data_IF_587359386640
#
_entry.id   IF_587359386640
#
_cell.length_a   1.000
_cell.length_b   1.000
_cell.length_c   1.000
_cell.angle_alpha   90.00
_cell.angle_beta   90.00
_cell.angle_gamma   90.00
#
_symmetry.space_group_name_H-M   'P 1'
#
loop_
_entity.id
_entity.type
_entity.pdbx_description
1 polymer ?
#
# COMPACT_ATOMS: atom_id res chain seq x y z
N UNK A 1 63.28 -25.94 -63.19
CA UNK A 1 63.27 -24.51 -62.59
C UNK A 1 61.57 -24.16 -61.98
N UNK A 2 61.37 -23.70 -61.00
CA UNK A 2 60.12 -24.13 -60.47
C UNK A 2 60.48 -22.81 -59.57
N UNK A 3 59.46 -21.53 -59.91
CA UNK A 3 59.58 -20.22 -59.25
C UNK A 3 58.42 -19.92 -58.42
N UNK A 4 59.11 -19.85 -57.17
CA UNK A 4 57.96 -19.79 -55.78
C UNK A 4 57.36 -18.08 -56.17
N UNK A 5 55.82 -17.88 -56.28
CA UNK A 5 55.26 -17.07 -55.87
C UNK A 5 54.70 -16.95 -54.73
N UNK A 6 54.91 -16.44 -53.46
CA UNK A 6 54.44 -16.05 -52.37
C UNK A 6 53.29 -14.85 -52.39
N UNK A 7 52.15 -15.80 -52.43
CA UNK A 7 51.14 -14.50 -51.84
C UNK A 7 50.67 -14.07 -50.44
N UNK A 8 51.15 -13.31 -50.12
CA UNK A 8 50.62 -12.05 -49.31
C UNK A 8 49.43 -11.93 -48.87
N UNK A 9 48.58 -12.99 -48.33
CA UNK A 9 47.20 -12.49 -48.51
C UNK A 9 46.82 -11.69 -47.35
N UNK A 10 46.60 -10.28 -46.88
CA UNK A 10 46.69 -9.64 -46.45
C UNK A 10 45.43 -9.12 -45.78
N UNK A 11 45.05 -10.40 -44.61
CA UNK A 11 43.95 -10.06 -43.72
C UNK A 11 43.52 -8.75 -43.10
N UNK A 12 42.47 -8.09 -43.76
CA UNK A 12 42.06 -6.75 -43.08
C UNK A 12 41.00 -7.06 -42.64
N UNK A 13 41.55 -6.83 -40.90
CA UNK A 13 40.61 -6.48 -39.87
C UNK A 13 39.97 -5.52 -39.97
N UNK A 14 38.58 -5.67 -40.33
CA UNK A 14 37.68 -4.96 -40.10
C UNK A 14 37.21 -4.91 -38.62
N UNK A 15 37.79 -4.06 -38.01
CA UNK A 15 37.30 -4.17 -36.30
C UNK A 15 35.82 -2.75 -36.82
N UNK A 16 35.00 -3.03 -36.45
CA UNK A 16 33.54 -2.40 -36.43
C UNK A 16 33.62 -1.91 -34.96
N UNK A 17 33.43 -0.31 -35.19
CA UNK A 17 33.56 0.46 -33.77
C UNK A 17 32.08 -0.08 -32.79
N UNK A 18 32.42 -0.89 -31.74
CA UNK A 18 31.35 -0.94 -30.75
C UNK A 18 30.73 0.25 -30.60
N UNK A 19 29.67 0.44 -30.98
CA UNK A 19 28.95 1.99 -30.89
C UNK A 19 28.33 1.63 -29.11
N UNK A 20 29.07 1.80 -28.38
CA UNK A 20 28.69 2.08 -26.85
C UNK A 20 28.09 2.98 -26.87
N UNK A 21 26.42 2.63 -26.91
CA UNK A 21 25.57 3.76 -27.07
C UNK A 21 25.57 3.82 -25.29
N UNK A 22 26.15 5.10 -25.03
CA UNK A 22 26.32 6.02 -23.74
C UNK A 22 24.84 5.53 -23.55
N UNK A 23 24.30 5.05 -22.25
CA UNK A 23 22.74 4.36 -21.77
C UNK A 23 23.23 6.12 -21.04
N UNK A 24 22.30 6.90 -21.71
CA UNK A 24 21.46 8.00 -20.92
C UNK A 24 21.88 7.81 -19.18
N UNK A 25 22.51 8.81 -18.75
CA UNK A 25 22.66 8.43 -17.34
C UNK A 25 21.28 8.88 -16.78
N UNK A 26 20.53 7.55 -15.86
CA UNK A 26 19.52 8.40 -15.06
C UNK A 26 19.51 9.07 -13.85
N UNK A 27 18.57 10.37 -13.35
CA UNK A 27 17.27 10.31 -14.84
C UNK A 27 17.78 10.94 -16.02
N UNK A 28 16.94 11.26 -17.06
CA UNK A 28 16.89 12.01 -18.25
C UNK A 28 16.09 12.63 -18.56
N UNK A 29 15.59 12.75 -19.60
CA UNK A 29 14.47 14.07 -19.89
C UNK A 29 13.07 13.54 -19.76
N UNK A 30 13.23 12.17 -19.55
CA UNK A 30 11.83 11.19 -19.27
C UNK A 30 11.07 11.58 -17.99
N UNK A 31 9.36 12.20 -17.56
CA UNK A 31 9.42 12.04 -16.60
C UNK A 31 8.98 10.66 -15.79
N UNK A 32 8.99 10.28 -14.73
CA UNK A 32 8.71 9.35 -13.87
C UNK A 32 7.53 9.21 -13.50
N UNK A 33 6.80 8.35 -13.84
CA UNK A 33 5.57 7.75 -13.38
C UNK A 33 5.24 7.53 -12.45
N UNK A 34 4.40 7.73 -11.05
CA UNK A 34 4.39 7.62 -9.65
C UNK A 34 3.17 7.21 -9.52
N UNK A 35 2.42 5.81 -9.70
CA UNK A 35 1.36 5.17 -9.54
C UNK A 35 0.35 5.00 -7.91
N UNK A 36 -0.61 5.53 -8.04
CA UNK A 36 -1.17 5.53 -6.82
C UNK A 36 -2.03 4.59 -7.19
N UNK A 37 -2.42 3.44 -6.49
CA UNK A 37 -3.29 2.06 -6.78
C UNK A 37 -5.01 2.96 -5.87
N UNK A 38 -5.14 3.73 -5.48
CA UNK A 38 -6.23 4.61 -4.49
C UNK A 38 -6.59 5.84 -5.16
N UNK A 39 -7.99 6.44 -4.78
CA UNK A 39 -8.18 7.55 -4.93
C UNK A 39 -7.52 9.28 -4.79
N UNK A 40 -7.33 10.37 -5.29
CA UNK A 40 -6.91 11.09 -4.87
C UNK A 40 -7.56 11.90 -3.42
N UNK A 41 -6.61 12.17 -2.41
CA UNK A 41 -6.94 12.69 -1.01
C UNK A 41 -7.35 11.30 -0.41
N UNK A 42 -7.25 9.90 -0.54
CA UNK A 42 -7.16 9.07 0.69
C UNK A 42 -5.69 8.87 1.26
N UNK A 43 -5.58 8.39 2.15
CA UNK A 43 -4.30 8.15 2.83
C UNK A 43 -2.89 7.92 2.52
N UNK A 44 -2.82 6.78 1.16
CA UNK A 44 -1.77 6.64 0.24
C UNK A 44 -1.71 7.59 -0.93
N UNK A 45 -2.54 8.24 -1.69
CA UNK A 45 -2.18 9.94 -2.28
C UNK A 45 -1.74 10.46 -1.29
N UNK A 46 -2.40 10.42 -0.38
CA UNK A 46 -1.59 12.07 0.90
C UNK A 46 -0.13 11.46 0.89
N UNK A 47 0.00 10.33 1.67
CA UNK A 47 1.81 10.22 1.78
C UNK A 47 1.92 10.00 0.52
N UNK A 48 1.85 9.58 -0.74
CA UNK A 48 3.08 9.56 -1.91
C UNK A 48 3.31 11.11 -1.91
N UNK A 49 2.14 12.36 -2.55
CA UNK A 49 2.31 13.53 -2.86
C UNK A 49 3.18 14.14 -1.58
N UNK A 50 3.10 14.08 -0.35
CA UNK A 50 4.23 14.32 0.78
C UNK A 50 5.57 14.10 0.62
N UNK A 51 6.03 12.71 0.53
CA UNK A 51 7.17 12.08 0.52
C UNK A 51 7.93 12.68 -1.02
N UNK A 52 7.28 12.37 -2.14
CA UNK A 52 7.96 12.08 -3.69
C UNK A 52 8.77 13.79 -3.31
N UNK A 53 7.93 15.30 -3.39
CA UNK A 53 9.08 16.70 -3.43
C UNK A 53 10.44 16.35 -2.85
N UNK A 54 10.44 15.71 -1.74
CA UNK A 54 11.59 15.71 -0.73
C UNK A 54 12.55 14.45 -1.81
N UNK A 55 12.13 13.16 -2.19
CA UNK A 55 12.85 12.62 -2.84
C UNK A 55 13.50 13.28 -4.01
N UNK A 56 12.72 13.95 -5.11
CA UNK A 56 13.26 14.68 -5.94
C UNK A 56 13.94 15.30 -5.90
N UNK A 57 13.96 16.17 -4.41
CA UNK A 57 15.11 17.03 -4.41
C UNK A 57 16.70 16.36 -4.32
N UNK A 58 16.52 14.65 -3.56
CA UNK A 58 17.89 14.26 -3.40
C UNK A 58 18.12 13.48 -5.01
N UNK A 59 17.09 13.60 -6.17
CA UNK A 59 17.46 13.12 -7.78
C UNK A 59 17.44 14.36 -8.50
N UNK A 60 18.24 15.48 -8.69
CA UNK A 60 18.49 16.35 -9.61
C UNK A 60 17.86 15.72 -11.03
N UNK A 61 17.41 16.34 -11.63
CA UNK A 61 16.67 15.82 -13.21
C UNK A 61 15.76 15.12 -12.64
N UNK A 62 15.13 14.47 -12.14
CA UNK A 62 13.92 13.96 -11.82
C UNK A 62 12.75 14.18 -11.48
N UNK A 63 11.49 14.26 -12.51
CA UNK A 63 10.53 14.52 -12.98
C UNK A 63 9.34 13.98 -12.53
N UNK A 64 8.87 13.48 -11.12
CA UNK A 64 7.31 12.78 -11.15
C UNK A 64 6.14 13.40 -11.41
N UNK A 65 5.63 12.55 -12.03
CA UNK A 65 4.00 12.69 -12.70
C UNK A 65 3.37 11.76 -11.34
N UNK A 66 2.31 11.66 -10.69
CA UNK A 66 1.20 11.24 -9.75
C UNK A 66 0.40 10.80 -10.36
N UNK A 67 -0.02 9.41 -10.85
CA UNK A 67 -1.42 9.36 -11.34
C UNK A 67 -2.03 7.87 -10.57
N UNK A 68 -3.45 8.27 -10.17
CA UNK A 68 -4.29 7.42 -9.49
C UNK A 68 -4.89 6.51 -10.51
N UNK A 69 -3.97 5.33 -9.99
CA UNK A 69 -5.25 4.64 -10.93
C UNK A 69 -5.69 3.16 -10.03
N UNK A 70 -6.95 3.11 -10.17
CA UNK A 70 -7.96 3.25 -8.82
C UNK A 70 -8.78 1.53 -9.30
N UNK A 71 -9.19 0.88 -8.91
CA UNK A 71 -9.67 0.15 -8.52
C UNK A 71 -9.56 -1.55 -7.91
N UNK A 72 -10.73 -2.04 -7.46
CA UNK A 72 -10.28 -3.93 -7.26
C UNK A 72 -9.34 -3.65 -6.28
N UNK A 73 -9.61 -3.14 -5.35
CA UNK A 73 -8.81 -2.89 -3.58
C UNK A 73 -7.16 -2.89 -3.92
N UNK A 74 -6.53 -1.78 -4.92
CA UNK A 74 -5.21 -1.38 -5.77
C UNK A 74 -4.57 -2.47 -6.95
N UNK A 75 -5.35 -3.43 -7.07
CA UNK A 75 -5.17 -4.46 -7.93
C UNK A 75 -4.74 -3.58 -9.35
N UNK A 76 -5.36 -2.68 -9.96
CA UNK A 76 -5.26 -2.46 -11.30
C UNK A 76 -4.23 -1.12 -11.49
N UNK A 77 -3.97 -1.01 -10.01
CA UNK A 77 -2.42 0.08 -10.33
C UNK A 77 -1.31 -1.10 -10.23
N UNK A 78 -1.55 -2.07 -8.72
CA UNK A 78 -0.21 -3.18 -8.69
C UNK A 78 0.16 -3.46 -10.26
N UNK A 79 -0.50 -3.72 -11.16
CA UNK A 79 -0.55 -4.46 -12.41
C UNK A 79 -0.15 -3.56 -13.42
N UNK A 80 -0.45 -2.33 -13.09
CA UNK A 80 0.29 -1.33 -13.56
C UNK A 80 1.63 -1.08 -13.35
N UNK A 81 2.16 -1.03 -12.42
CA UNK A 81 3.48 -0.99 -11.72
C UNK A 81 4.24 -2.15 -11.97
N UNK A 82 3.51 -3.36 -12.31
CA UNK A 82 4.26 -4.74 -11.86
C UNK A 82 4.73 -4.90 -13.30
N UNK A 83 3.65 -4.21 -14.61
CA UNK A 83 4.31 -4.32 -16.38
C UNK A 83 5.12 -3.18 -16.42
N UNK A 84 5.44 -2.61 -15.75
CA UNK A 84 6.34 -1.24 -16.15
C UNK A 84 7.54 -2.05 -16.77
N UNK A 85 8.17 -1.06 -17.86
CA UNK A 85 9.31 -1.38 -17.82
C UNK A 85 9.97 -0.79 -16.68
N UNK A 86 11.12 -1.61 -16.53
CA UNK A 86 12.44 -1.92 -15.12
C UNK A 86 13.57 -0.76 -15.07
N UNK A 87 13.28 0.37 -16.08
CA UNK A 87 14.06 1.82 -16.41
C UNK A 87 13.93 2.75 -15.71
N UNK A 88 13.22 2.26 -14.16
CA UNK A 88 13.23 3.73 -13.67
C UNK A 88 12.41 4.70 -13.67
N UNK A 89 11.50 4.74 -14.27
CA UNK A 89 10.43 5.32 -14.73
C UNK A 89 9.19 5.54 -14.68
N UNK A 90 9.12 4.38 -13.84
CA UNK A 90 7.85 3.74 -13.09
C UNK A 90 8.00 3.39 -11.81
N UNK A 91 7.28 4.24 -10.81
CA UNK A 91 7.28 2.88 -9.28
C UNK A 91 5.82 3.24 -9.18
N UNK A 92 5.58 2.81 -8.16
CA UNK A 92 3.74 2.88 -7.45
C UNK A 92 3.98 2.36 -6.26
N UNK A 93 2.68 3.38 -5.47
CA UNK A 93 2.29 2.95 -4.15
C UNK A 93 1.67 1.68 -3.92
N UNK A 94 1.87 1.21 -2.79
CA UNK A 94 1.52 -0.17 -2.41
C UNK A 94 0.90 -0.03 -0.78
N UNK A 95 -0.20 -0.94 -0.63
CA UNK A 95 -0.96 -1.59 1.00
C UNK A 95 -0.59 -2.73 0.52
N UNK A 96 -0.22 -3.25 2.21
CA UNK A 96 0.49 -4.53 2.32
C UNK A 96 -0.77 -4.84 3.94
N UNK A 97 -1.37 -5.81 3.91
CA UNK A 97 -1.51 -6.98 2.93
C UNK A 97 -2.24 -7.40 1.85
N UNK A 98 -2.62 -6.15 1.71
CA UNK A 98 -3.38 -6.54 0.25
C UNK A 98 -2.86 -7.09 -0.73
N UNK A 99 -1.36 -5.89 -0.88
CA UNK A 99 -0.83 -6.44 -1.77
C UNK A 99 -0.29 -8.07 -2.14
N UNK A 100 -0.28 -8.75 -1.19
CA UNK A 100 0.23 -9.80 -1.32
C UNK A 100 -1.41 -10.80 -0.77
N UNK A 101 -2.18 -10.27 -0.48
CA UNK A 101 -3.84 -11.12 -0.19
C UNK A 101 -3.98 -11.40 -1.37
N UNK A 102 -4.64 -9.98 -2.70
CA UNK A 102 -5.26 -10.05 -3.60
C UNK A 102 -4.97 -11.25 -4.84
N UNK A 103 -3.71 -11.64 -4.66
CA UNK A 103 -3.40 -13.00 -5.72
C UNK A 103 -3.42 -14.68 -5.15
N UNK A 104 -3.87 -14.57 -3.63
CA UNK A 104 -4.74 -15.79 -3.11
C UNK A 104 -6.06 -16.12 -3.19
N UNK A 105 -6.52 -14.53 -3.48
CA UNK A 105 -7.72 -14.29 -3.76
C UNK A 105 -8.16 -15.21 -5.03
N UNK A 106 -7.67 -14.32 -6.00
CA UNK A 106 -7.81 -13.91 -7.20
C UNK A 106 -7.32 -14.08 -8.55
N UNK A 107 -7.33 -14.07 -9.41
CA UNK A 107 -5.99 -14.13 -10.72
C UNK A 107 -5.91 -12.78 -10.95
N UNK A 108 -4.56 -12.68 -10.85
CA UNK A 108 -3.85 -11.37 -11.14
C UNK A 108 -2.95 -11.36 -11.96
N UNK A 109 -1.97 -10.36 -12.88
CA UNK A 109 -1.04 -10.01 -13.45
C UNK A 109 0.22 -9.94 -12.99
N UNK A 110 0.34 -9.95 -11.85
CA UNK A 110 1.49 -9.53 -10.69
C UNK A 110 1.85 -10.94 -9.86
N UNK A 111 3.03 -11.03 -9.08
CA UNK A 111 3.20 -11.71 -8.37
C UNK A 111 4.14 -11.05 -7.21
N UNK A 112 3.27 -11.33 -5.69
CA UNK A 112 3.38 -9.88 -4.84
C UNK A 112 4.77 -9.88 -4.27
N UNK A 113 5.97 -10.69 -4.33
CA UNK A 113 6.97 -10.58 -4.12
C UNK A 113 8.62 -11.02 -5.01
N UNK A 114 7.62 -10.93 -6.33
CA UNK A 114 8.47 -10.12 -7.35
C UNK A 114 8.70 -8.81 -7.79
N UNK A 115 7.82 -7.93 -7.05
CA UNK A 115 8.40 -6.65 -7.21
C UNK A 115 9.76 -6.09 -6.19
N UNK A 116 10.26 -4.64 -7.13
CA UNK A 116 11.08 -4.26 -6.22
C UNK A 116 10.74 -3.12 -4.96
N UNK A 117 10.64 -3.74 -4.13
CA UNK A 117 10.84 -3.10 -2.65
C UNK A 117 11.22 -1.69 -2.50
N UNK A 118 11.04 -0.49 -2.45
CA UNK A 118 11.42 0.71 -1.95
C UNK A 118 12.15 0.71 -0.93
N UNK A 119 10.60 1.19 -0.63
CA UNK A 119 10.52 1.37 1.09
C UNK A 119 8.99 1.34 1.24
N UNK A 120 8.84 1.60 2.38
CA UNK A 120 7.37 1.01 3.82
C UNK A 120 7.51 2.50 4.40
N UNK A 121 6.48 3.29 4.59
CA UNK A 121 6.62 4.51 5.47
C UNK A 121 5.81 4.75 6.72
N UNK A 122 4.40 4.35 6.04
CA UNK A 122 3.05 4.63 6.90
C UNK A 122 2.91 3.31 7.87
N UNK A 123 2.80 2.97 8.81
CA UNK A 123 1.77 1.24 9.55
C UNK A 123 0.63 2.19 10.21
N UNK A 124 -0.69 1.65 9.29
CA UNK A 124 -1.87 2.76 10.34
C UNK A 124 -2.66 1.64 10.30
N UNK A 125 -3.26 1.69 11.87
CA UNK A 125 -4.23 0.52 12.48
C UNK A 125 -5.61 0.54 11.61
N UNK A 126 -6.17 -0.40 11.31
CA UNK A 126 -7.69 -0.65 11.13
C UNK A 126 -8.43 0.06 12.25
N UNK A 127 -9.90 0.70 11.78
CA UNK A 127 -10.58 0.84 13.19
C UNK A 127 -12.05 0.87 12.59
N UNK A 128 -12.85 0.63 13.73
CA UNK A 128 -14.19 0.61 13.32
C UNK A 128 -14.67 2.03 13.49
N UNK A 129 -15.43 2.86 12.43
CA UNK A 129 -16.01 3.96 12.29
C UNK A 129 -17.19 3.60 12.51
N UNK A 130 -18.15 4.45 13.04
CA UNK A 130 -19.82 4.99 12.84
C UNK A 130 -19.70 6.38 12.89
N UNK A 131 -21.02 6.63 12.21
CA UNK A 131 -21.72 8.17 12.27
C UNK A 131 -21.80 8.47 13.58
N UNK A 132 -21.40 10.15 14.16
CA UNK A 132 -21.76 10.35 15.45
C UNK A 132 -22.80 10.21 16.14
N UNK A 133 -24.16 10.18 14.84
CA UNK A 133 -25.29 9.80 16.04
C UNK A 133 -25.89 8.40 16.07
N UNK A 134 -24.88 7.56 15.35
CA UNK A 134 -25.37 6.26 15.58
C UNK A 134 -25.22 5.74 16.67
N UNK A 135 -26.67 4.38 16.54
CA UNK A 135 -27.13 4.39 18.25
C UNK A 135 -25.70 3.47 18.61
N UNK A 136 -24.74 2.59 17.79
CA UNK A 136 -23.74 2.24 18.31
C UNK A 136 -22.47 3.12 18.99
N UNK A 137 -22.34 2.72 19.83
CA UNK A 137 -21.67 3.65 21.14
C UNK A 137 -20.14 2.95 20.97
N UNK A 138 -19.95 1.68 21.55
CA UNK A 138 -19.06 0.92 21.64
C UNK A 138 -18.93 -0.33 21.01
N UNK A 139 -17.79 -0.82 20.66
CA UNK A 139 -17.63 -2.08 20.15
C UNK A 139 -18.61 -3.13 20.45
N UNK A 140 -18.83 -3.37 21.43
CA UNK A 140 -19.90 -4.07 22.85
C UNK A 140 -20.97 -3.93 21.52
N UNK A 141 -21.67 -2.46 21.24
CA UNK A 141 -22.62 -2.42 21.15
C UNK A 141 -22.96 -3.16 19.74
N UNK A 142 -21.63 -2.78 18.46
CA UNK A 142 -21.46 -3.00 17.41
C UNK A 142 -21.52 -5.02 17.73
N UNK A 143 -20.91 -5.85 18.40
CA UNK A 143 -20.65 -7.54 18.71
C UNK A 143 -22.40 -7.49 18.93
N UNK A 144 -23.20 -6.75 20.16
CA UNK A 144 -24.98 -7.18 20.10
C UNK A 144 -25.19 -6.98 18.97
N UNK A 145 -25.60 -5.70 18.57
CA UNK A 145 -26.06 -5.34 17.06
C UNK A 145 -26.16 -6.63 15.83
N UNK A 146 -25.11 -7.40 15.53
CA UNK A 146 -24.72 -8.20 14.86
C UNK A 146 -24.99 -9.47 15.28
N UNK A 147 -24.91 -9.67 16.63
CA UNK A 147 -25.42 -10.98 16.88
C UNK A 147 -26.81 -11.03 17.00
N UNK A 148 -27.81 -9.70 17.04
CA UNK A 148 -29.12 -9.63 17.49
C UNK A 148 -29.49 -9.80 15.85
N UNK A 149 -29.35 -9.07 15.12
CA UNK A 149 -29.48 -8.94 13.79
C UNK A 149 -28.59 -9.67 12.72
N UNK A 150 -28.44 -11.37 12.73
CA UNK A 150 -27.36 -11.84 11.72
C UNK A 150 -27.14 -11.70 10.45
N UNK A 151 -26.39 -10.89 9.62
CA UNK A 151 -26.28 -10.96 8.23
C UNK A 151 -27.09 -9.64 7.93
N UNK A 152 -27.60 -8.73 8.52
CA UNK A 152 -27.86 -7.28 8.60
C UNK A 152 -27.57 -6.14 8.59
N UNK A 153 -26.10 -6.17 9.69
CA UNK A 153 -25.04 -4.93 9.55
C UNK A 153 -24.00 -5.03 8.58
N UNK A 154 -24.52 -4.00 8.23
CA UNK A 154 -23.59 -3.70 6.98
C UNK A 154 -22.19 -2.90 7.27
N UNK A 155 -20.98 -3.11 6.74
CA UNK A 155 -19.86 -2.63 6.57
C UNK A 155 -18.75 -1.93 5.53
N UNK A 156 -18.35 -0.54 5.54
CA UNK A 156 -18.06 -0.45 4.04
C UNK A 156 -16.39 -0.74 4.27
N UNK A 157 -15.91 -0.88 3.16
CA UNK A 157 -14.09 -1.19 3.30
C UNK A 157 -13.62 -0.65 1.86
N UNK A 158 -12.20 -0.38 1.46
CA UNK A 158 -11.66 0.38 0.28
C UNK A 158 -11.86 -1.02 -0.51
N UNK A 159 -12.05 -1.93 -0.38
CA UNK A 159 -12.20 -3.32 -1.25
C UNK A 159 -12.09 -5.11 -0.69
N UNK A 160 -12.60 -5.09 -1.59
CA UNK A 160 -12.75 -6.76 -1.63
C UNK A 160 -10.96 -7.43 -1.79
N UNK A 161 -10.93 -8.33 -0.46
CA UNK A 161 -9.23 -8.47 -0.32
C UNK A 161 -8.36 -7.23 0.26
N UNK A 162 -9.03 -6.12 0.69
CA UNK A 162 -8.28 -4.81 1.41
C UNK A 162 -7.83 -5.25 2.66
N UNK A 163 -7.21 -4.78 2.82
CA UNK A 163 -6.82 -5.00 4.82
C UNK A 163 -8.06 -4.64 5.52
N UNK A 164 -8.76 -3.94 5.05
CA UNK A 164 -10.08 -3.49 6.07
C UNK A 164 -11.00 -4.65 6.02
N UNK A 165 -11.58 -5.17 4.57
CA UNK A 165 -11.78 -6.72 4.44
C UNK A 165 -11.43 -7.79 5.51
N UNK A 166 -10.12 -7.79 5.33
CA UNK A 166 -9.25 -9.28 5.82
C UNK A 166 -9.14 -8.41 7.83
N UNK A 167 -9.43 -7.58 7.84
CA UNK A 167 -9.84 -7.04 9.59
C UNK A 167 -10.96 -7.22 10.07
N UNK A 168 -11.92 -7.10 9.56
CA UNK A 168 -13.85 -7.96 9.37
C UNK A 168 -13.67 -8.79 9.80
N UNK A 169 -13.36 -9.94 8.44
CA UNK A 169 -12.90 -11.72 8.91
C UNK A 169 -12.48 -12.18 9.84
N UNK A 170 -11.54 -11.07 10.46
CA UNK A 170 -10.60 -11.50 11.92
C UNK A 170 -11.36 -11.52 12.89
N UNK A 171 -11.76 -9.98 12.94
CA UNK A 171 -13.17 -9.18 13.46
C UNK A 171 -14.29 -10.72 14.27
N UNK A 172 -15.02 -10.91 12.75
CA UNK A 172 -15.81 -11.91 12.94
C UNK A 172 -15.57 -12.93 13.80
N UNK A 173 -14.53 -13.58 13.21
CA UNK A 173 -14.35 -14.94 14.22
C UNK A 173 -14.05 -14.75 15.26
N UNK A 174 -13.00 -13.90 15.53
CA UNK A 174 -12.59 -13.98 17.05
C UNK A 174 -14.21 -13.39 18.14
N UNK A 175 -14.94 -12.57 17.42
CA UNK A 175 -16.28 -11.83 18.28
C UNK A 175 -17.17 -13.19 17.79
N UNK A 176 -17.13 -14.42 17.45
CA UNK A 176 -17.86 -15.53 17.18
C UNK A 176 -19.50 -15.06 16.60
N UNK A 177 -19.46 -14.21 15.29
CA UNK A 177 -20.07 -13.76 14.46
C UNK A 177 -20.67 -14.19 13.24
N UNK A 178 -21.55 -14.26 13.19
CA UNK A 178 -22.17 -14.79 11.52
C UNK A 178 -21.64 -13.47 10.61
N UNK A 179 -21.37 -13.63 9.37
CA UNK A 179 -20.64 -12.75 8.73
C UNK A 179 -21.40 -11.34 8.35
N UNK A 180 -21.13 -10.12 8.57
CA UNK A 180 -21.93 -9.41 8.39
C UNK A 180 -21.52 -8.72 6.56
N UNK A 181 -22.86 -7.58 6.30
CA UNK A 181 -22.95 -7.19 4.41
C UNK A 181 -21.77 -6.47 4.43
N UNK A 182 -20.74 -6.63 3.53
CA UNK A 182 -19.45 -5.99 3.08
C UNK A 182 -20.05 -5.26 2.02
N UNK A 183 -19.97 -3.85 1.75
CA UNK A 183 -20.34 -2.51 0.97
C UNK A 183 -19.29 -2.30 0.28
N UNK A 184 -18.33 -2.76 -0.33
CA UNK A 184 -16.64 -2.24 -1.38
C UNK A 184 -16.98 -1.38 -1.63
N UNK A 185 -15.97 -0.11 -1.53
CA UNK A 185 -15.20 0.87 -2.10
C UNK A 185 -14.05 1.02 -2.92
N UNK A 186 -13.70 2.14 -4.01
CA UNK A 186 -12.52 1.79 -4.41
C UNK A 186 -11.15 2.31 -3.70
N UNK A 187 -11.59 2.82 -2.84
CA UNK A 187 -10.65 4.02 -1.29
C UNK A 187 -12.13 4.31 -0.05
N UNK A 188 -11.18 5.16 0.57
CA UNK A 188 -11.34 6.09 1.69
C UNK A 188 -12.17 7.02 1.37
N UNK A 189 -11.70 7.59 0.35
CA UNK A 189 -12.70 8.95 -0.29
C UNK A 189 -13.56 8.76 -0.79
N UNK A 190 -14.06 7.93 -1.85
CA UNK A 190 -15.43 7.62 -1.86
C UNK A 190 -16.44 7.23 -1.07
N UNK A 191 -15.93 6.43 0.01
CA UNK A 191 -16.30 5.88 1.16
C UNK A 191 -16.71 6.22 2.08
N UNK A 192 -16.18 7.54 2.61
CA UNK A 192 -16.71 8.29 3.56
C UNK A 192 -18.03 9.39 3.54
N UNK A 193 -17.60 10.04 2.74
CA UNK A 193 -19.00 10.94 2.03
C UNK A 193 -20.97 9.69 2.65
N UNK A 194 -20.43 8.17 2.30
CA UNK A 194 -21.24 7.48 2.05
C UNK A 194 -21.37 7.17 3.93
N UNK A 195 -20.72 7.03 4.65
CA UNK A 195 -21.01 6.74 5.88
C UNK A 195 -21.50 8.08 6.86
N UNK A 196 -20.73 9.53 6.38
CA UNK A 196 -21.42 10.65 6.57
C UNK A 196 -23.19 10.18 6.39
N UNK A 197 -23.71 10.37 5.12
CA UNK A 197 -24.83 10.05 4.70
C UNK A 197 -26.05 9.00 5.29
N UNK A 198 -24.89 8.03 6.33
CA UNK A 198 -25.32 6.83 7.07
C UNK A 198 -26.17 5.54 5.69
N UNK A 199 -25.78 5.59 4.73
CA UNK A 199 -25.40 4.00 4.04
C UNK A 199 -25.25 3.50 4.33
N UNK A 200 -24.66 2.89 5.41
CA UNK A 200 -23.98 1.72 5.98
C UNK A 200 -24.26 2.34 7.56
N UNK A 201 -23.64 0.81 7.99
CA UNK A 201 -24.25 0.87 9.93
C UNK A 201 -22.69 1.50 10.02
N UNK A 202 -21.20 0.69 9.82
CA UNK A 202 -19.92 0.95 10.31
C UNK A 202 -18.88 1.21 8.87
N UNK A 203 -18.41 1.70 8.95
CA UNK A 203 -16.65 2.00 7.81
C UNK A 203 -15.25 1.19 9.12
N UNK A 204 -15.23 0.33 8.15
CA UNK A 204 -14.22 -0.19 8.27
C UNK A 204 -12.72 -0.21 7.61
N UNK A 205 -11.90 0.99 8.25
CA UNK A 205 -10.79 1.80 7.45
C UNK A 205 -10.06 1.92 8.45
N UNK A 206 -8.95 2.77 7.81
CA UNK A 206 -7.61 3.11 8.76
C UNK A 206 -7.87 4.10 10.00
N UNK A 207 -7.29 4.28 10.87
CA UNK A 207 -7.05 5.27 12.03
C UNK A 207 -7.02 6.91 10.75
N UNK A 208 -6.23 6.81 10.58
CA UNK A 208 -5.92 8.27 9.92
C UNK A 208 -6.81 8.54 8.74
N UNK A 209 -7.64 7.83 8.20
CA UNK A 209 -8.16 8.07 6.87
C UNK A 209 -9.57 8.82 7.15
N UNK A 210 -10.22 8.64 8.57
CA UNK A 210 -10.90 9.88 8.89
C UNK A 210 -10.97 10.21 10.90
N UNK A 211 -9.63 10.38 10.85
CA UNK A 211 -9.75 11.03 12.03
C UNK A 211 -10.15 12.14 12.47
N UNK A 212 -9.51 13.31 11.41
CA UNK A 212 -10.00 14.41 11.23
C UNK A 212 -11.59 14.61 11.65
N UNK A 213 -12.21 13.72 10.96
CA UNK A 213 -13.96 13.66 10.92
C UNK A 213 -14.41 13.16 12.18
N UNK A 214 -13.33 12.52 13.21
CA UNK A 214 -13.60 12.02 14.56
C UNK A 214 -13.58 13.11 15.55
N UNK A 215 -12.28 13.72 15.25
CA UNK A 215 -11.94 14.97 15.86
C UNK A 215 -13.31 16.04 15.62
N UNK A 216 -13.49 15.87 14.83
CA UNK A 216 -14.67 16.57 14.84
C UNK A 216 -16.48 16.58 14.87
N UNK A 217 -15.97 15.60 16.09
CA UNK A 217 -17.45 14.45 16.38
C UNK A 217 -18.69 14.92 14.95
N UNK A 218 -18.29 14.27 13.94
CA UNK A 218 -18.93 13.92 12.96
C UNK A 218 -19.22 11.98 12.45
N UNK A 219 -18.17 11.88 12.86
CA UNK A 219 -17.79 9.91 13.39
C UNK A 219 -17.32 9.93 14.41
N UNK A 220 -17.41 8.25 14.86
CA UNK A 220 -17.01 8.49 16.29
C UNK A 220 -16.37 6.65 16.06
N UNK A 221 -15.02 6.46 16.48
CA UNK A 221 -14.54 5.69 16.79
C UNK A 221 -14.35 4.40 17.51
N UNK A 222 -14.71 2.77 17.44
CA UNK A 222 -15.35 2.46 18.31
C UNK A 222 -14.13 1.49 18.72
N UNK A 223 -13.09 0.94 18.14
CA UNK A 223 -11.92 0.62 18.53
C UNK A 223 -10.82 0.59 17.38
N UNK A 224 -9.67 0.66 17.82
CA UNK A 224 -8.07 0.64 17.13
C UNK A 224 -7.69 -0.87 17.04
N UNK A 225 -7.17 -1.51 15.62
CA UNK A 225 -6.43 -2.42 15.59
C UNK A 225 -5.05 -2.56 16.09
N UNK A 226 -4.79 -1.52 16.62
CA UNK A 226 -3.42 -0.84 17.22
C UNK A 226 -2.73 -2.10 17.83
N UNK A 227 -1.33 -2.75 18.47
CA UNK A 227 -0.54 -2.86 18.97
C UNK A 227 -0.98 -2.49 20.91
N UNK A 228 -0.35 -1.08 20.99
CA UNK A 228 -1.00 -0.18 21.88
C UNK A 228 -1.75 0.93 21.28
N UNK A 229 -2.48 1.73 21.83
CA UNK A 229 -2.87 3.08 21.57
C UNK A 229 -2.50 4.11 21.06
N UNK A 230 -2.48 4.21 19.72
CA UNK A 230 -1.67 5.48 18.58
C UNK A 230 -1.93 6.69 19.24
N UNK A 231 -0.73 7.46 19.59
CA UNK A 231 -0.86 8.88 20.37
C UNK A 231 -1.87 9.98 19.49
N UNK A 232 -2.14 9.61 18.40
CA UNK A 232 -3.26 10.54 17.62
C UNK A 232 -4.94 10.01 18.47
N UNK A 233 -4.75 9.00 18.82
CA UNK A 233 -6.31 8.43 19.12
C UNK A 233 -6.05 7.42 20.29
N UNK A 234 -5.74 8.16 21.35
CA UNK A 234 -5.12 7.86 22.41
C UNK A 234 -6.40 7.66 23.75
N UNK A 235 -7.02 8.35 22.89
CA UNK A 235 -8.71 7.70 23.97
C UNK A 235 -9.51 7.02 23.34
N UNK A 236 -9.30 6.65 22.36
CA UNK A 236 -9.89 5.20 21.94
C UNK A 236 -9.15 3.75 21.79
N UNK A 237 -9.96 3.32 22.53
CA UNK A 237 -9.61 1.68 23.27
C UNK A 237 -8.64 0.98 22.19
N UNK A 238 -7.90 -0.07 22.59
CA UNK A 238 -7.32 -0.77 21.33
C UNK A 238 -8.31 -1.96 21.36
N UNK A 239 -8.58 -3.15 20.21
CA UNK A 239 -9.22 -4.74 20.79
C UNK A 239 -8.51 -5.15 21.66
N UNK A 240 -7.06 -5.20 21.61
CA UNK A 240 -6.98 -5.79 22.86
C UNK A 240 -7.37 -5.50 24.17
N UNK A 241 -7.52 -3.80 24.33
CA UNK A 241 -8.17 -3.60 25.73
C UNK A 241 -9.87 -4.53 25.73
N UNK A 242 -10.44 -4.54 24.78
CA UNK A 242 -11.94 -4.71 24.45
C UNK A 242 -12.12 -6.34 24.73
N UNK A 243 -10.86 -7.30 24.77
CA UNK A 243 -10.47 -8.93 24.89
C UNK A 243 -10.30 -9.24 23.71
N UNK A 244 -10.13 -8.78 22.59
CA UNK A 244 -10.15 -9.41 21.35
C UNK A 244 -8.53 -9.38 20.76
N UNK A 245 -7.99 -10.32 20.43
CA UNK A 245 -6.60 -10.58 19.91
C UNK A 245 -6.13 -10.16 18.86
N UNK A 246 -6.59 -8.98 18.36
CA UNK A 246 -6.49 -8.36 16.84
C UNK A 246 -5.81 -7.29 17.15
N UNK A 247 -4.65 -7.39 16.06
CA UNK A 247 -3.61 -6.20 15.89
C UNK A 247 -3.71 -6.68 14.12
N UNK A 248 -4.55 -5.49 13.72
CA UNK A 248 -4.40 -5.38 12.04
C UNK A 248 -3.91 -4.35 11.63
N UNK A 249 -4.04 -3.78 10.16
CA UNK A 249 -3.46 -2.23 9.71
C UNK A 249 -3.49 -2.25 8.30
N UNK A 250 -2.74 -1.30 7.60
CA UNK A 250 -2.02 -1.09 6.45
C UNK A 250 -0.81 -0.56 6.79
N UNK A 251 0.23 -1.11 6.00
CA UNK A 251 1.47 -0.74 6.05
C UNK A 251 1.41 -0.26 4.36
N UNK A 252 2.09 0.98 4.07
CA UNK A 252 1.49 2.24 3.30
C UNK A 252 3.00 2.36 2.54
N UNK A 253 3.34 2.00 1.34
CA UNK A 253 4.94 2.14 0.78
C UNK A 253 5.28 2.48 -0.61
N UNK A 254 6.23 2.28 -1.29
CA UNK A 254 6.65 2.26 -2.21
C UNK A 254 7.43 1.23 -3.15
N UNK A 255 7.02 0.82 -4.48
CA UNK A 255 7.48 -0.50 -5.18
C UNK A 255 7.57 0.11 -6.26
N UNK A 256 9.08 -0.76 -7.06
CA UNK A 256 8.72 -0.62 -8.72
C UNK A 256 8.71 -1.82 -9.47
N UNK A 257 8.65 -1.90 -10.32
CA UNK A 257 8.31 -3.28 -11.44
C UNK A 257 9.54 -4.35 -11.19
N UNK A 258 9.52 -5.28 -11.87
CA UNK A 258 10.54 -6.61 -11.67
C UNK A 258 11.73 -5.96 -12.20
N UNK A 259 12.75 -6.31 -11.54
CA UNK A 259 14.19 -6.19 -11.98
C UNK A 259 14.73 -5.11 -12.62
N UNK A 260 14.19 -3.74 -11.89
CA UNK A 260 14.80 -2.53 -11.71
C UNK A 260 16.57 -2.56 -11.74
N UNK A 261 17.31 -2.02 -12.71
CA UNK A 261 19.13 -1.88 -12.79
C UNK A 261 19.24 -1.36 -11.13
N UNK A 262 20.20 -2.22 -10.36
CA UNK A 262 20.55 -1.91 -9.20
C UNK A 262 21.01 -0.98 -8.77
N UNK A 263 21.64 -0.31 -10.04
CA UNK A 263 22.02 1.46 -9.65
C UNK A 263 20.95 2.36 -9.47
N UNK A 264 19.72 1.99 -9.83
CA UNK A 264 19.01 2.96 -10.28
C UNK A 264 17.91 2.94 -9.23
N UNK A 265 17.73 1.36 -8.52
CA UNK A 265 17.43 0.91 -7.08
C UNK A 265 18.23 1.55 -5.95
N UNK A 266 19.63 2.07 -6.02
CA UNK A 266 20.53 2.23 -4.74
C UNK A 266 20.10 3.61 -4.86
N UNK A 267 19.72 4.25 -5.85
CA UNK A 267 19.40 5.85 -5.57
C UNK A 267 17.89 6.19 -5.62
N UNK A 268 17.23 5.90 -5.51
CA UNK A 268 16.19 5.75 -5.26
C UNK A 268 16.07 5.53 -3.41
N UNK A 269 16.85 4.11 -2.99
CA UNK A 269 16.35 3.96 -2.17
C UNK A 269 17.22 4.93 -0.76
N UNK A 270 17.92 5.56 -1.48
CA UNK A 270 19.37 6.42 -0.55
C UNK A 270 18.36 7.79 -0.60
N UNK A 271 17.18 8.22 -1.55
CA UNK A 271 17.27 9.40 -1.60
C UNK A 271 15.69 9.47 -0.61
N UNK A 272 15.20 8.01 -0.36
CA UNK A 272 14.13 7.73 -0.03
C UNK A 272 14.09 8.16 1.59
N UNK A 273 15.42 7.37 1.99
CA UNK A 273 16.04 7.23 3.56
C UNK A 273 16.45 8.84 4.07
N UNK A 274 16.80 9.60 2.85
CA UNK A 274 17.37 11.27 3.49
C UNK A 274 15.67 11.50 3.47
N UNK A 275 14.61 11.46 2.50
CA UNK A 275 13.25 12.49 2.43
C UNK A 275 12.65 11.83 4.03
N UNK A 276 12.66 10.30 4.19
CA UNK A 276 11.78 9.78 5.09
C UNK A 276 12.76 10.69 6.92
N UNK A 277 14.03 10.73 6.56
CA UNK A 277 14.45 11.45 7.78
C UNK A 277 14.45 12.54 8.05
N UNK A 278 13.94 13.51 7.03
CA UNK A 278 13.33 15.14 7.08
C UNK A 278 12.44 15.43 7.79
N UNK A 279 12.68 16.31 8.64
CA UNK A 279 12.42 16.68 10.20
C UNK A 279 10.92 17.48 9.59
N UNK A 280 10.44 18.41 8.11
CA UNK A 280 9.70 18.62 7.71
C UNK A 280 8.54 17.68 7.19
N UNK A 281 9.20 16.31 6.58
CA UNK A 281 8.28 15.42 6.22
C UNK A 281 7.64 15.04 7.63
N UNK A 282 8.70 14.49 8.85
CA UNK A 282 8.01 14.07 9.74
C UNK A 282 6.50 15.14 10.39
N UNK A 283 6.89 16.32 10.40
CA UNK A 283 5.61 17.35 10.94
C UNK A 283 4.38 17.46 9.99
N UNK A 284 4.53 17.25 8.61
CA UNK A 284 3.60 17.29 7.60
C UNK A 284 2.76 15.68 7.68
N UNK A 285 4.00 15.01 8.39
CA UNK A 285 3.10 13.03 8.50
C UNK A 285 2.30 13.04 9.95
N UNK A 286 3.00 14.32 10.49
CA UNK A 286 2.23 14.10 12.22
C UNK A 286 0.70 14.92 11.84
N UNK A 287 0.98 15.77 11.08
CA UNK A 287 -0.17 16.91 10.50
C UNK A 287 -1.45 16.24 9.59
N UNK A 288 -1.00 15.36 9.16
CA UNK A 288 -1.91 14.40 8.62
C UNK A 288 -2.20 13.03 9.31
N UNK A 289 -1.75 12.84 10.56
CA UNK A 289 -1.76 11.82 11.24
C UNK A 289 -1.44 10.61 10.84
N UNK A 290 -0.35 10.74 10.02
CA UNK A 290 0.11 9.57 9.78
C UNK A 290 1.12 9.03 10.19
N UNK A 291 1.32 7.24 11.35
CA UNK A 291 1.85 6.61 11.61
C UNK A 291 3.27 6.07 11.06
N UNK A 292 4.13 6.62 11.33
CA UNK A 292 5.47 6.59 10.27
C UNK A 292 6.13 5.31 10.97
N UNK A 293 6.17 3.90 9.89
CA UNK A 293 6.76 2.74 10.21
C UNK A 293 7.80 2.78 9.06
N UNK A 294 9.18 3.39 8.86
CA UNK A 294 10.06 3.88 7.92
C UNK A 294 11.07 2.60 7.70
N UNK A 295 10.68 2.00 6.36
CA UNK A 295 11.66 0.15 6.30
C UNK A 295 12.36 0.58 5.16
N UNK A 296 13.71 0.65 4.87
CA UNK A 296 13.89 0.78 3.14
C UNK A 296 14.80 -0.36 2.91
N UNK A 297 13.93 -1.13 1.40
CA UNK A 297 15.14 -1.78 0.42
C UNK A 297 15.14 -3.09 1.19
N UNK A 298 15.83 -3.58 1.55
CA UNK A 298 15.92 -4.99 1.95
C UNK A 298 14.99 -5.43 3.48
N UNK A 299 14.70 -4.49 4.28
CA UNK A 299 13.71 -4.70 5.41
C UNK A 299 12.58 -4.14 5.08
N UNK A 300 12.31 -3.44 3.92
CA UNK A 300 10.70 -3.85 3.47
C UNK A 300 10.67 -4.65 2.78
N UNK A 301 11.17 -5.79 2.12
CA UNK A 301 11.48 -6.36 1.16
C UNK A 301 11.46 -7.57 2.38
N UNK A 302 11.98 -7.59 3.78
CA UNK A 302 11.90 -8.95 4.36
C UNK A 302 10.66 -8.47 5.18
N UNK A 303 10.02 -7.71 5.85
CA UNK A 303 8.55 -7.14 5.80
C UNK A 303 7.40 -7.95 5.46
N UNK A 304 7.51 -7.77 3.74
CA UNK A 304 6.73 -8.08 3.02
C UNK A 304 6.81 -9.69 2.80
N UNK A 305 8.14 -10.28 2.90
CA UNK A 305 7.99 -11.46 2.70
C UNK A 305 7.44 -12.08 4.40
N UNK A 306 7.12 -11.61 5.35
CA UNK A 306 6.55 -12.72 6.17
C UNK A 306 5.71 -12.26 6.55
N UNK A 307 4.42 -11.03 5.81
CA UNK A 307 3.31 -11.26 5.71
C UNK A 307 2.92 -11.97 4.79
N UNK A 308 3.36 -12.13 3.13
CA UNK A 308 3.23 -13.34 2.20
C UNK A 308 2.91 -14.37 3.05
N UNK A 309 3.82 -14.95 3.40
CA UNK A 309 4.07 -16.48 4.22
C UNK A 309 2.90 -16.31 5.28
N UNK A 310 2.56 -16.07 6.04
CA UNK A 310 1.48 -16.11 7.20
C UNK A 310 0.19 -15.74 6.80
N UNK A 311 0.22 -14.75 5.45
CA UNK A 311 -1.10 -15.09 4.55
C UNK A 311 -1.34 -16.10 3.73
N UNK A 312 -0.32 -16.88 3.13
CA UNK A 312 -0.74 -17.98 2.63
C UNK A 312 -0.82 -19.44 3.29
N UNK A 313 -0.31 -19.39 4.88
CA UNK A 313 -0.97 -20.39 5.45
C UNK A 313 -1.87 -19.93 6.20
N UNK A 314 -2.51 -19.32 6.11
CA UNK A 314 -4.05 -18.33 6.50
C UNK A 314 -5.07 -18.90 5.46
N UNK A 315 -4.47 -19.16 4.63
CA UNK A 315 -5.13 -18.73 3.13
C UNK A 315 -5.19 -20.76 2.91
N UNK A 316 -4.23 -21.79 3.17
CA UNK A 316 -4.52 -22.88 3.64
C UNK A 316 -5.57 -23.59 4.49
N UNK A 317 -5.86 -22.89 5.32
CA UNK A 317 -6.59 -22.98 6.39
C UNK A 317 -7.71 -22.58 6.68
N UNK A 318 -7.61 -21.53 6.01
CA UNK A 318 -9.58 -20.60 5.92
C UNK A 318 -8.75 -19.91 4.87
N UNK A 319 -9.39 -19.97 3.76
CA UNK A 319 -9.46 -19.35 2.59
C UNK A 319 -10.37 -17.72 2.68
N UNK A 320 -10.46 -17.00 2.49
CA UNK A 320 -11.60 -15.63 2.03
C UNK A 320 -11.91 -15.79 1.30
N UNK A 321 -12.69 -16.33 0.57
CA UNK A 321 -13.16 -16.04 -0.49
C UNK A 321 -14.75 -15.41 -0.80
N UNK A 322 -15.02 -14.54 -1.56
CA UNK A 322 -16.16 -13.93 -1.36
C UNK A 322 -17.08 -14.52 -2.15
N UNK A 323 -18.59 -15.14 -1.51
CA UNK A 323 -18.86 -16.14 -2.41
C UNK A 323 -19.89 -15.73 -3.54
#
# INVERSE_FOLDING_TARGET
MIKRRSLLASASLLATPSIVRAQTAWPGDKPMEVIVPFPAGGGVDIMTRLVMPLVVAQIPGLRPVIINRTGAAGQIGLEATFNAAPDGYTIGATTIPAHNAIPLERQVRYRAMDFTFLCNIVEDANCFYVRADSPLKTLQDLVAAAKARPEQITYATTGIGSDDHLFVLHFEELAGLRPMIQVPFAGAAPLIPQLLGGNMDVAAINVNDALQLAREGKVRMLAQAAAARQPEAADVPTFRELGFDLVHGASRGIIGPPNMPPAIVARLEAAFRTALADENFKREAARNFMPLNTLVGAEYRAFAQSVDDRLKQLWQVRPWRVG
#
